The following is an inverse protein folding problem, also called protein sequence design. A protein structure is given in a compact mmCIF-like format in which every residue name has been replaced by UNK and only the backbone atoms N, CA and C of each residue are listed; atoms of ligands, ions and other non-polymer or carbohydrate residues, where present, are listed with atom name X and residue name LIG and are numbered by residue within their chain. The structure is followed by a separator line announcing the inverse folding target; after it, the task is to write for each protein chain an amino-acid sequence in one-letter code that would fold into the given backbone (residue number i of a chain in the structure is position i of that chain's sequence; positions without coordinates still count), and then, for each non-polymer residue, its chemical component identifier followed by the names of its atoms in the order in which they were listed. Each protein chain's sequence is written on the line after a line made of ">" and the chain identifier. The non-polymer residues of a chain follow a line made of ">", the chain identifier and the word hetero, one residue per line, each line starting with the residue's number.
data_IF_771647090179
#
_entry.id   IF_771647090179
#
_cell.length_a   1.000
_cell.length_b   1.000
_cell.length_c   1.000
_cell.angle_alpha   90.00
_cell.angle_beta   90.00
_cell.angle_gamma   90.00
#
_symmetry.space_group_name_H-M   'P 1'
#
loop_
_entity.id
_entity.type
_entity.pdbx_description
1 polymer ?
#
# COMPACT_ATOMS: atom_id res chain seq x y z
N UNK A 1 -24.08 -28.66 -34.56
CA UNK A 1 -23.05 -29.40 -33.51
C UNK A 1 -22.19 -28.30 -33.08
N UNK A 2 -22.65 -27.98 -31.40
CA UNK A 2 -22.01 -27.29 -30.54
C UNK A 2 -20.54 -27.47 -29.90
N UNK A 3 -19.27 -27.77 -30.87
CA UNK A 3 -18.70 -27.88 -30.25
C UNK A 3 -18.63 -27.62 -28.48
N UNK A 4 -18.22 -28.24 -27.37
CA UNK A 4 -17.91 -27.73 -26.17
C UNK A 4 -16.51 -26.50 -26.36
N UNK A 5 -16.83 -25.52 -25.44
CA UNK A 5 -16.05 -24.42 -25.45
C UNK A 5 -14.91 -25.46 -24.11
N UNK A 6 -13.53 -25.66 -24.64
CA UNK A 6 -12.44 -26.42 -23.76
C UNK A 6 -11.89 -25.40 -23.41
N UNK A 7 -12.06 -25.22 -21.87
CA UNK A 7 -11.24 -24.23 -21.58
C UNK A 7 -9.80 -24.33 -21.29
N UNK A 8 -8.54 -23.77 -22.48
CA UNK A 8 -7.43 -24.31 -22.82
C UNK A 8 -6.28 -23.36 -21.81
N UNK A 9 -7.34 -22.68 -21.09
CA UNK A 9 -5.72 -21.52 -20.03
C UNK A 9 -5.90 -22.78 -18.59
N UNK A 10 -7.00 -23.24 -18.21
CA UNK A 10 -6.96 -24.71 -17.58
C UNK A 10 -5.58 -26.03 -17.62
N UNK A 11 -5.36 -26.10 -18.86
CA UNK A 11 -4.42 -26.93 -19.46
C UNK A 11 -2.83 -26.42 -19.76
N UNK A 12 -2.65 -25.47 -19.55
CA UNK A 12 -1.77 -24.36 -20.01
C UNK A 12 -0.58 -24.33 -18.76
N UNK A 13 0.46 -24.58 -18.36
CA UNK A 13 1.16 -24.23 -17.92
C UNK A 13 1.60 -22.92 -17.28
N UNK A 14 0.47 -22.31 -17.12
CA UNK A 14 0.39 -20.84 -16.78
C UNK A 14 -0.03 -20.90 -15.54
N UNK A 15 0.88 -20.24 -14.95
CA UNK A 15 1.09 -19.68 -13.43
C UNK A 15 0.31 -18.32 -13.20
N UNK A 16 -0.91 -18.48 -12.02
CA UNK A 16 -1.38 -16.82 -11.65
C UNK A 16 -0.40 -16.37 -10.90
N UNK A 17 -0.17 -14.79 -10.94
CA UNK A 17 0.35 -14.15 -9.94
C UNK A 17 -0.60 -13.45 -9.53
N UNK A 18 -0.90 -13.53 -8.62
CA UNK A 18 -2.61 -12.32 -7.56
C UNK A 18 -1.66 -11.60 -6.73
N UNK A 19 -1.68 -10.87 -7.41
CA UNK A 19 -0.58 -9.69 -6.06
C UNK A 19 -1.63 -9.30 -4.96
N UNK A 20 -3.44 -9.75 -4.86
CA UNK A 20 -3.74 -9.31 -3.98
C UNK A 20 -3.75 -10.67 -2.36
N UNK A 21 -2.88 -11.54 -2.85
CA UNK A 21 -1.93 -12.87 -2.02
C UNK A 21 -1.05 -11.85 -1.06
N UNK A 22 -0.56 -11.14 -1.61
CA UNK A 22 0.99 -10.37 -1.11
C UNK A 22 0.15 -9.05 -0.07
N UNK A 23 -0.89 -9.04 -0.67
CA UNK A 23 -1.57 -7.60 0.34
C UNK A 23 -1.84 -7.27 1.68
N UNK A 24 -0.37 -6.30 2.44
CA UNK A 24 -0.35 -6.10 3.79
C UNK A 24 -1.85 -6.21 4.36
N UNK A 25 -2.31 -7.48 5.03
CA UNK A 25 -3.18 -7.47 6.09
C UNK A 25 -3.40 -6.66 7.13
N UNK A 26 -4.10 -5.64 7.68
CA UNK A 26 -4.48 -4.87 8.38
C UNK A 26 -5.24 -3.76 8.22
N UNK A 27 -5.56 -2.96 9.29
CA UNK A 27 -6.00 -1.68 9.32
C UNK A 27 -5.53 -0.43 8.74
N UNK A 28 -5.57 0.43 8.20
CA UNK A 28 -4.92 1.68 7.67
C UNK A 28 -5.79 2.72 8.52
N UNK A 29 -4.67 3.11 9.10
CA UNK A 29 -5.27 4.71 10.00
C UNK A 29 -4.59 5.91 9.28
N UNK A 30 -5.27 7.24 9.41
CA UNK A 30 -4.59 8.17 8.88
C UNK A 30 -4.81 9.76 10.56
N UNK A 31 -3.64 9.48 10.62
CA UNK A 31 -3.36 10.25 12.38
C UNK A 31 -3.01 11.82 11.95
N UNK A 32 -4.38 12.37 11.94
CA UNK A 32 -4.33 14.25 11.36
C UNK A 32 -3.76 15.14 12.85
N UNK A 33 -2.54 15.30 12.64
CA UNK A 33 -1.78 16.55 13.66
C UNK A 33 -2.18 17.47 13.79
N UNK A 34 -3.44 17.76 13.05
CA UNK A 34 -4.16 19.37 12.75
C UNK A 34 -5.10 19.01 13.80
N UNK A 35 -6.15 17.51 14.37
CA UNK A 35 -6.94 17.49 15.72
C UNK A 35 -6.12 18.53 17.01
N UNK A 36 -4.78 18.37 16.95
CA UNK A 36 -4.36 18.58 17.79
C UNK A 36 -3.67 19.89 18.06
N UNK A 37 -4.03 20.63 17.49
CA UNK A 37 -3.90 22.67 17.13
C UNK A 37 -4.57 23.32 17.25
N UNK A 38 -4.30 24.12 17.75
CA UNK A 38 -5.15 25.37 18.38
C UNK A 38 -5.83 26.36 17.17
N UNK A 39 -6.91 26.25 16.85
CA UNK A 39 -7.62 25.95 15.50
C UNK A 39 -7.34 25.56 14.05
N UNK A 40 -6.74 24.32 14.38
CA UNK A 40 -5.83 23.42 13.38
C UNK A 40 -4.63 24.09 13.00
N UNK A 41 -4.38 25.01 13.69
CA UNK A 41 -2.63 25.94 12.81
C UNK A 41 -1.73 25.97 13.95
N UNK A 42 -2.08 26.16 15.27
CA UNK A 42 -0.93 26.49 15.98
C UNK A 42 -0.51 25.34 16.99
N UNK A 43 0.38 24.82 16.89
CA UNK A 43 1.19 24.21 18.04
C UNK A 43 1.21 24.57 19.76
N UNK A 44 0.29 24.16 20.26
CA UNK A 44 0.51 24.85 21.82
C UNK A 44 1.98 23.40 22.61
N UNK A 45 2.98 23.72 22.48
CA UNK A 45 3.78 23.14 23.21
C UNK A 45 3.75 21.77 24.70
N UNK A 46 3.39 22.92 24.84
CA UNK A 46 2.71 22.33 26.61
C UNK A 46 1.60 21.20 26.54
N UNK A 47 0.46 21.39 25.86
CA UNK A 47 -0.92 21.09 25.45
C UNK A 47 -0.50 19.92 24.97
N UNK A 48 0.29 20.15 23.89
CA UNK A 48 0.17 19.06 22.89
C UNK A 48 1.44 18.28 23.55
N UNK A 49 2.69 18.26 24.20
CA UNK A 49 3.08 16.81 25.07
C UNK A 49 1.94 16.31 26.00
N UNK A 50 1.39 16.86 26.70
CA UNK A 50 0.46 16.36 27.65
C UNK A 50 -0.64 15.61 27.31
N UNK A 51 -1.39 16.00 25.99
CA UNK A 51 -1.95 15.10 25.23
C UNK A 51 -1.41 13.95 24.62
N UNK A 52 -0.25 14.33 23.83
CA UNK A 52 0.49 12.66 23.57
C UNK A 52 0.63 12.13 24.65
N UNK A 53 1.52 12.40 25.91
CA UNK A 53 1.10 11.56 27.00
C UNK A 53 0.26 11.02 28.26
N UNK A 54 -1.18 11.53 27.57
CA UNK A 54 -2.53 10.91 28.26
C UNK A 54 -3.30 10.27 26.77
N UNK A 55 -2.50 10.17 25.69
CA UNK A 55 -3.98 9.93 24.37
C UNK A 55 -3.46 8.08 24.85
N UNK A 56 -4.83 7.55 24.09
CA UNK A 56 -5.15 6.24 24.34
C UNK A 56 -4.61 5.48 22.75
N UNK A 57 -2.70 5.69 22.90
CA UNK A 57 -2.27 4.93 21.65
C UNK A 57 -2.51 3.25 21.58
N UNK A 58 -2.82 2.25 22.72
CA UNK A 58 -3.01 0.87 22.32
C UNK A 58 -3.93 0.93 21.22
N UNK A 59 -5.26 2.16 20.90
CA UNK A 59 -6.05 1.48 20.21
C UNK A 59 -5.27 1.30 18.73
N UNK A 60 -4.23 1.91 18.56
CA UNK A 60 -3.60 1.78 17.50
C UNK A 60 -2.88 0.38 17.35
N UNK A 61 -3.25 -0.33 18.09
CA UNK A 61 -2.14 -1.65 18.28
C UNK A 61 -3.18 -2.82 16.78
N UNK A 62 -1.42 -3.15 16.16
CA UNK A 62 -1.33 -4.05 15.22
C UNK A 62 -1.63 -3.29 13.88
N UNK A 63 -2.23 -2.04 13.77
CA UNK A 63 -2.69 -1.42 12.34
C UNK A 63 -1.31 -0.52 12.38
N UNK A 64 -1.91 -0.03 10.40
CA UNK A 64 -0.55 0.24 9.68
C UNK A 64 -1.25 2.10 9.67
N UNK A 65 -0.44 3.21 10.08
CA UNK A 65 -0.42 4.45 10.63
C UNK A 65 0.33 5.04 9.60
N UNK A 66 -0.90 6.23 9.05
CA UNK A 66 -0.07 7.39 8.28
C UNK A 66 -0.13 8.06 9.46
N UNK A 67 0.84 9.22 9.24
CA UNK A 67 1.14 10.62 10.43
C UNK A 67 0.81 11.61 9.22
N UNK A 68 0.02 12.92 9.25
CA UNK A 68 0.77 13.79 8.41
C UNK A 68 -0.44 14.84 9.37
N UNK A 69 -0.30 16.08 8.66
CA UNK A 69 -0.78 17.38 9.27
C UNK A 69 -1.65 17.81 8.06
N UNK A 70 -3.38 17.63 7.89
CA UNK A 70 -4.13 17.94 6.90
C UNK A 70 -4.10 19.25 6.85
N UNK A 71 -3.80 20.51 7.80
CA UNK A 71 -3.30 21.74 7.93
C UNK A 71 -2.35 22.39 7.15
N UNK A 72 -2.02 23.62 6.22
CA UNK A 72 -0.68 23.84 6.43
C UNK A 72 -0.32 24.79 7.42
N UNK A 73 -0.41 24.19 8.49
CA UNK A 73 0.45 24.40 9.51
C UNK A 73 1.76 24.37 9.64
N UNK A 74 3.05 25.51 10.31
CA UNK A 74 4.23 24.93 10.13
C UNK A 74 4.39 23.65 11.26
N UNK A 75 4.83 22.93 11.36
CA UNK A 75 5.08 22.21 12.60
C UNK A 75 6.42 22.00 12.98
N UNK A 76 6.55 21.85 14.12
CA UNK A 76 8.54 22.02 14.49
C UNK A 76 8.66 20.21 13.84
N UNK A 77 9.78 19.82 13.87
CA UNK A 77 10.23 19.27 13.15
C UNK A 77 9.61 17.56 14.50
N UNK A 78 10.20 17.77 15.93
CA UNK A 78 9.84 17.01 16.82
C UNK A 78 8.26 16.57 17.06
N UNK A 79 7.50 17.51 16.87
CA UNK A 79 6.04 17.26 17.39
C UNK A 79 5.66 15.70 16.17
N UNK A 80 5.91 15.57 15.10
CA UNK A 80 5.46 14.08 14.43
C UNK A 80 6.37 13.40 15.28
N UNK A 81 7.84 13.64 15.00
CA UNK A 81 8.49 12.47 15.78
C UNK A 81 7.95 12.14 17.06
N UNK A 82 7.34 12.67 17.61
CA UNK A 82 6.99 12.34 19.31
C UNK A 82 5.42 11.58 19.20
N UNK A 83 4.70 11.79 17.92
CA UNK A 83 3.86 10.67 17.93
C UNK A 83 4.19 9.73 17.47
N UNK A 84 4.86 9.00 16.47
CA UNK A 84 5.82 8.52 15.84
C UNK A 84 6.65 7.34 16.63
N UNK A 85 6.72 8.01 18.02
CA UNK A 85 7.42 7.24 19.05
C UNK A 85 6.76 6.39 20.36
N UNK A 86 5.70 7.25 20.16
CA UNK A 86 4.34 6.73 21.21
C UNK A 86 3.58 5.43 20.15
N UNK A 87 3.53 5.68 18.63
CA UNK A 87 2.78 5.03 17.99
C UNK A 87 3.71 3.21 17.59
N UNK A 88 4.67 3.74 17.35
CA UNK A 88 5.84 2.27 17.16
C UNK A 88 5.69 1.21 18.63
N UNK A 89 5.27 1.93 19.42
CA UNK A 89 4.95 0.80 20.26
C UNK A 89 3.77 -0.64 20.41
N UNK A 90 2.87 0.41 19.55
CA UNK A 90 1.87 -0.46 19.29
C UNK A 90 1.49 -0.73 18.20
N UNK A 91 1.81 0.23 17.27
CA UNK A 91 1.16 -0.22 15.87
C UNK A 91 2.26 -0.91 15.12
N UNK A 92 1.62 -1.18 13.83
CA UNK A 92 2.65 -2.61 13.07
C UNK A 92 3.64 -1.58 12.32
N UNK A 93 3.12 -0.76 11.44
CA UNK A 93 4.05 0.05 10.58
C UNK A 93 3.34 1.52 10.79
N UNK A 94 4.60 2.44 11.00
CA UNK A 94 4.06 3.75 10.94
C UNK A 94 5.07 4.72 9.67
N UNK A 95 4.30 5.66 9.35
CA UNK A 95 5.11 6.63 8.03
C UNK A 95 4.47 8.08 8.03
N UNK A 96 5.43 8.90 7.93
CA UNK A 96 4.91 10.08 7.66
C UNK A 96 4.25 10.44 6.08
N UNK A 97 3.16 10.62 6.12
CA UNK A 97 2.60 11.20 4.80
C UNK A 97 1.12 10.66 4.88
N UNK A 98 0.25 10.84 3.70
CA UNK A 98 -0.93 10.38 3.69
C UNK A 98 -0.92 8.78 3.24
N UNK A 99 -1.94 8.24 3.28
CA UNK A 99 -2.93 7.34 3.16
C UNK A 99 -2.39 6.18 1.81
N UNK A 100 -2.22 6.97 0.92
CA UNK A 100 -1.63 6.54 -0.06
C UNK A 100 -0.13 6.52 -0.06
N UNK A 101 0.67 7.14 0.80
CA UNK A 101 1.82 7.05 0.64
C UNK A 101 2.17 5.83 1.67
N UNK A 102 1.31 5.58 2.91
CA UNK A 102 1.43 4.49 3.55
C UNK A 102 1.56 3.41 2.74
N UNK A 103 -0.01 3.20 1.58
CA UNK A 103 0.15 1.86 1.19
C UNK A 103 1.50 1.88 -0.17
N UNK A 104 1.76 2.53 -0.80
CA UNK A 104 3.26 2.66 -1.54
C UNK A 104 4.21 2.57 -0.75
N UNK A 105 4.73 2.69 0.46
CA UNK A 105 5.58 2.07 1.48
C UNK A 105 5.15 0.65 1.73
N UNK A 106 4.09 0.11 2.24
CA UNK A 106 3.84 -1.45 2.17
C UNK A 106 3.63 -2.28 1.28
N UNK A 107 3.65 -1.59 0.12
CA UNK A 107 3.40 -2.36 -1.28
C UNK A 107 5.02 -2.43 -1.76
N UNK A 108 5.44 -1.37 -1.83
CA UNK A 108 7.12 -1.63 -1.95
C UNK A 108 8.01 -2.72 -0.88
N UNK A 109 7.96 -2.79 0.01
CA UNK A 109 7.97 -4.19 1.07
C UNK A 109 7.48 -5.34 0.48
N UNK A 110 6.61 -5.67 0.45
CA UNK A 110 6.14 -6.46 -0.82
C UNK A 110 7.18 -7.30 -1.58
N UNK A 111 6.99 -5.88 -2.19
CA UNK A 111 8.18 -5.98 -3.79
C UNK A 111 9.64 -6.93 -3.12
N UNK A 112 9.83 -5.57 -2.19
CA UNK A 112 11.03 -6.01 -2.36
C UNK A 112 12.18 -7.62 -1.51
N UNK A 113 10.35 -7.97 -0.85
CA UNK A 113 10.50 -8.90 0.23
C UNK A 113 10.06 -10.58 -0.83
N UNK A 114 9.53 -10.19 -2.20
CA UNK A 114 9.23 -11.11 -3.07
C UNK A 114 10.54 -12.26 -3.54
N UNK A 115 10.17 -13.27 -3.56
CA UNK A 115 10.76 -14.32 -4.04
C UNK A 115 10.29 -14.95 -5.03
N UNK A 116 11.10 -14.28 -6.23
CA UNK A 116 10.56 -14.79 -7.92
C UNK A 116 11.46 -15.56 -8.66
N UNK A 117 12.30 -16.55 -7.46
CA UNK A 117 12.90 -17.75 -8.21
C UNK A 117 12.11 -18.56 -8.59
N UNK A 118 10.93 -18.53 -7.95
CA UNK A 118 9.78 -19.88 -8.11
C UNK A 118 9.36 -19.55 -9.58
N UNK A 119 9.44 -18.28 -9.93
CA UNK A 119 8.82 -18.17 -11.17
C UNK A 119 9.68 -17.87 -12.22
N UNK A 120 10.75 -18.25 -12.18
CA UNK A 120 11.74 -17.95 -13.20
C UNK A 120 11.76 -18.76 -14.61
N UNK A 121 11.68 -18.68 -15.60
CA UNK A 121 11.46 -19.72 -16.93
C UNK A 121 10.32 -19.96 -16.99
N UNK A 122 8.96 -19.37 -16.04
CA UNK A 122 7.63 -19.88 -16.58
C UNK A 122 6.79 -18.58 -17.14
N UNK A 123 5.56 -19.50 -17.72
CA UNK A 123 4.63 -17.94 -18.21
C UNK A 123 3.81 -17.65 -17.13
N UNK A 124 3.93 -16.65 -16.73
CA UNK A 124 3.25 -15.96 -15.40
C UNK A 124 1.75 -15.00 -16.56
N UNK A 125 0.73 -15.25 -15.52
CA UNK A 125 -0.78 -14.02 -16.02
C UNK A 125 -1.02 -13.06 -14.62
N UNK A 126 -0.58 -12.08 -14.83
CA UNK A 126 -0.57 -11.35 -13.30
C UNK A 126 -1.91 -11.22 -13.39
N UNK A 127 -3.00 -10.87 -12.00
CA UNK A 127 -4.38 -10.72 -12.14
C UNK A 127 -4.34 -9.89 -10.42
N UNK A 128 -5.24 -9.14 -10.75
CA UNK A 128 -5.80 -8.31 -9.27
C UNK A 128 -7.22 -8.59 -9.05
N UNK A 129 -7.62 -9.39 -8.74
CA UNK A 129 -9.15 -9.98 -8.39
C UNK A 129 -10.13 -9.37 -7.20
N UNK A 130 -9.63 -8.85 -7.20
CA UNK A 130 -10.57 -7.46 -5.86
C UNK A 130 -11.19 -6.18 -6.61
N UNK A 131 -12.36 -6.47 -6.63
CA UNK A 131 -13.13 -5.09 -7.55
C UNK A 131 -13.04 -3.75 -6.56
N UNK A 132 -13.02 -3.89 -5.45
CA UNK A 132 -12.78 -2.84 -5.11
C UNK A 132 -11.23 -1.90 -4.97
N UNK A 133 -10.23 -3.34 -4.69
CA UNK A 133 -8.85 -2.41 -5.55
C UNK A 133 -8.47 -1.81 -6.83
N UNK A 134 -9.54 -2.44 -7.84
CA UNK A 134 -9.74 -1.95 -9.37
C UNK A 134 -10.88 -0.57 -9.21
N UNK A 135 -11.77 -0.74 -8.44
CA UNK A 135 -12.39 0.87 -8.37
C UNK A 135 -11.78 1.89 -8.08
N UNK A 136 -10.87 1.66 -6.80
CA UNK A 136 -9.68 2.79 -5.95
C UNK A 136 -9.06 2.82 -7.37
N UNK A 137 -8.42 2.66 -8.26
CA UNK A 137 -7.75 3.23 -9.12
C UNK A 137 -8.38 3.19 -10.78
N UNK A 138 -9.45 2.93 -10.75
CA UNK A 138 -10.36 3.57 -12.18
C UNK A 138 -11.25 4.50 -11.96
N UNK A 139 -11.73 4.80 -10.48
CA UNK A 139 -12.05 6.24 -10.37
C UNK A 139 -11.70 7.88 -10.91
N UNK A 140 -10.44 7.40 -10.92
CA UNK A 140 -9.45 8.81 -11.54
C UNK A 140 -10.06 9.09 -13.04
N UNK A 141 -9.34 10.67 -13.36
CA UNK A 141 -9.96 10.88 -14.53
C UNK A 141 -8.82 10.43 -15.60
N UNK A 142 -7.99 9.58 -15.16
CA UNK A 142 -6.62 8.58 -15.77
C UNK A 142 -7.26 7.29 -16.15
N UNK A 143 -7.74 7.42 -17.28
CA UNK A 143 -8.44 6.19 -17.78
C UNK A 143 -7.38 5.33 -18.07
N UNK A 144 -6.01 4.92 -16.91
CA UNK A 144 -5.47 3.54 -16.85
C UNK A 144 -6.93 2.22 -16.90
N UNK A 145 -7.12 1.87 -17.94
CA UNK A 145 -7.49 0.33 -18.18
C UNK A 145 -6.25 -0.45 -17.70
N UNK A 146 -6.72 -0.50 -16.47
CA UNK A 146 -6.23 -1.50 -15.63
C UNK A 146 -6.33 -3.12 -16.06
N UNK A 147 -6.77 -3.58 -17.45
CA UNK A 147 -6.76 -4.73 -17.94
C UNK A 147 -5.26 -5.11 -18.10
N UNK A 148 -4.11 -4.76 -17.00
CA UNK A 148 -2.83 -5.44 -17.22
C UNK A 148 -2.96 -6.68 -16.95
N UNK A 149 -3.74 -7.94 -17.72
CA UNK A 149 -3.33 -9.18 -18.09
C UNK A 149 -1.87 -8.92 -18.36
N UNK A 150 -1.17 -9.26 -17.33
CA UNK A 150 0.80 -9.18 -17.63
C UNK A 150 1.14 -10.33 -18.22
N UNK A 151 0.10 -11.23 -19.36
CA UNK A 151 0.50 -11.66 -20.24
C UNK A 151 1.88 -11.60 -21.05
N UNK A 152 2.99 -12.78 -19.85
CA UNK A 152 4.11 -12.58 -19.93
C UNK A 152 4.21 -13.75 -21.40
N UNK A 153 3.99 -13.41 -21.98
CA UNK A 153 4.43 -14.22 -23.54
C UNK A 153 5.20 -14.86 -23.79
N UNK A 154 7.12 -14.36 -22.86
CA UNK A 154 8.18 -14.70 -23.36
C UNK A 154 8.96 -15.13 -22.29
N UNK A 155 10.18 -16.07 -23.04
CA UNK A 155 10.73 -17.02 -22.16
C UNK A 155 12.10 -16.11 -21.71
N UNK A 156 12.07 -14.99 -21.85
CA UNK A 156 13.27 -13.87 -21.48
C UNK A 156 13.01 -12.97 -20.47
N UNK A 157 11.73 -12.82 -19.98
CA UNK A 157 11.56 -12.01 -18.36
C UNK A 157 12.70 -13.14 -17.12
N UNK A 158 13.31 -11.50 -17.03
CA UNK A 158 14.15 -11.87 -15.42
C UNK A 158 13.24 -11.38 -14.63
N UNK A 159 13.80 -11.52 -13.20
CA UNK A 159 13.00 -11.30 -12.29
C UNK A 159 13.10 -9.84 -11.96
N UNK A 160 13.91 -9.35 -12.56
CA UNK A 160 14.13 -7.76 -12.22
C UNK A 160 12.81 -7.33 -13.21
N UNK A 161 12.54 -7.63 -14.35
CA UNK A 161 11.74 -7.09 -15.17
C UNK A 161 10.04 -7.55 -14.33
N UNK A 162 9.84 -8.05 -13.88
CA UNK A 162 8.94 -8.44 -13.31
C UNK A 162 8.52 -7.59 -11.77
N UNK A 163 9.85 -7.38 -11.01
CA UNK A 163 9.69 -6.13 -10.18
C UNK A 163 9.71 -4.89 -10.69
N UNK A 164 9.99 -4.30 -11.57
CA UNK A 164 9.79 -2.98 -12.47
C UNK A 164 8.84 -3.40 -12.66
N UNK A 165 8.02 -4.22 -13.36
CA UNK A 165 6.02 -4.26 -14.10
C UNK A 165 5.37 -3.78 -12.08
N UNK A 166 5.65 -4.25 -11.29
CA UNK A 166 5.17 -4.32 -10.15
C UNK A 166 5.45 -2.62 -9.73
N UNK A 167 6.69 -2.25 -9.68
CA UNK A 167 7.64 -0.98 -9.21
C UNK A 167 6.26 0.25 -10.11
N UNK A 168 6.75 -0.26 -11.25
CA UNK A 168 5.49 0.68 -11.96
C UNK A 168 4.23 0.87 -11.60
N UNK A 169 3.48 -0.03 -11.80
CA UNK A 169 1.73 -0.34 -11.22
C UNK A 169 1.74 0.45 -10.14
N UNK A 170 2.68 0.67 -9.11
CA UNK A 170 2.48 1.47 -7.97
C UNK A 170 2.43 3.10 -7.76
N UNK A 171 3.56 3.30 -8.96
CA UNK A 171 3.84 4.26 -8.88
C UNK A 171 2.62 5.48 -10.15
N UNK A 172 1.44 4.74 -10.61
CA UNK A 172 0.02 5.50 -10.71
C UNK A 172 -0.51 5.09 -9.91
#
# INVERSE_FOLDING_TARGET
>A
MNEPIVNRVSKSKLITFDLQEFYPKGERVFFDISEWLEQGLVLKEIKFRDKAKHYAWKEFDGKYVAIDCSTDAILPAWAPLLIASYLNTFAKEVIFGDLKMLENHLFKQVIDDLNLDQYKDKMMVGEISNIDLQAKYTSGEDKLHMAYSFELLRKDFSPSHIKGCLEHFYEL
#
